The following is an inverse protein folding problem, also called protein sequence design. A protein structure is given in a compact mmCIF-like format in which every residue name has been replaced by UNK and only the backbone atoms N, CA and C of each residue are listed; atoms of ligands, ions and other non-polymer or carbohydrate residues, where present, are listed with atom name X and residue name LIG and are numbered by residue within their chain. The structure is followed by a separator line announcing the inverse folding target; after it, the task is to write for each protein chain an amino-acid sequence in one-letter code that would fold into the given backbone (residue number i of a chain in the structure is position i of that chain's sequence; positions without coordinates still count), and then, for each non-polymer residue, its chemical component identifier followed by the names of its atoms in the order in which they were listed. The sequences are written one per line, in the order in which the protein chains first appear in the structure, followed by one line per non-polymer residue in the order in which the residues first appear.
data_IF_429700614402
#
_entry.id   IF_429700614402
#
_cell.length_a   1.000
_cell.length_b   1.000
_cell.length_c   1.000
_cell.angle_alpha   90.00
_cell.angle_beta   90.00
_cell.angle_gamma   90.00
#
_symmetry.space_group_name_H-M   'P 1'
#
loop_
_entity.id
_entity.type
_entity.pdbx_description
1 polymer ?
#
# COMPACT_ATOMS: atom_id res chain seq x y z
N UNK A 1 44.38 -48.02 -16.62
CA UNK A 1 43.26 -47.01 -16.67
C UNK A 1 42.38 -46.51 -15.35
N UNK A 2 42.86 -45.25 -15.08
CA UNK A 2 42.24 -44.69 -13.73
C UNK A 2 40.45 -44.49 -14.22
N UNK A 3 40.01 -44.87 -13.78
CA UNK A 3 38.39 -45.15 -13.74
C UNK A 3 38.05 -43.40 -12.78
N UNK A 4 37.47 -42.56 -13.92
CA UNK A 4 37.20 -40.59 -13.10
C UNK A 4 35.73 -41.57 -12.40
N UNK A 5 36.04 -41.49 -11.03
CA UNK A 5 34.47 -41.53 -10.24
C UNK A 5 33.35 -40.27 -10.79
N UNK A 6 32.55 -40.37 -11.90
CA UNK A 6 31.34 -39.36 -11.61
C UNK A 6 31.50 -39.16 -10.06
N UNK A 7 31.58 -37.85 -10.24
CA UNK A 7 31.19 -37.07 -8.53
C UNK A 7 29.95 -36.62 -9.16
N UNK A 8 28.68 -37.22 -8.92
CA UNK A 8 27.46 -36.87 -9.15
C UNK A 8 26.97 -36.11 -7.82
N UNK A 9 27.11 -34.95 -7.62
CA UNK A 9 26.48 -33.80 -6.71
C UNK A 9 25.42 -33.96 -7.08
N UNK A 10 24.63 -34.07 -6.10
CA UNK A 10 23.52 -33.85 -5.60
C UNK A 10 22.75 -33.15 -5.50
N UNK A 11 21.85 -31.80 -5.85
CA UNK A 11 21.82 -30.51 -5.02
C UNK A 11 20.95 -29.81 -4.06
N UNK A 12 20.13 -31.33 -3.81
CA UNK A 12 18.74 -31.59 -3.07
C UNK A 12 17.77 -31.03 -3.80
N UNK A 13 16.70 -30.82 -3.04
CA UNK A 13 15.19 -29.84 -3.66
C UNK A 13 15.11 -28.69 -3.62
N UNK A 14 14.90 -28.35 -4.48
CA UNK A 14 14.23 -26.50 -4.24
C UNK A 14 12.89 -26.46 -4.52
N UNK A 15 12.47 -25.19 -3.38
CA UNK A 15 11.55 -24.93 -3.33
C UNK A 15 10.85 -23.71 -3.71
N UNK A 16 10.73 -23.22 -5.12
CA UNK A 16 11.00 -22.03 -5.68
C UNK A 16 9.39 -21.69 -5.72
N UNK A 17 9.12 -20.23 -5.76
CA UNK A 17 7.40 -20.10 -6.33
C UNK A 17 7.52 -19.73 -7.72
N UNK A 18 6.72 -20.35 -8.31
CA UNK A 18 6.52 -20.18 -9.81
C UNK A 18 4.96 -19.30 -10.50
N UNK A 19 4.48 -18.47 -9.20
CA UNK A 19 3.30 -17.27 -9.21
C UNK A 19 3.36 -16.53 -8.29
N UNK A 20 2.58 -15.63 -8.23
CA UNK A 20 2.68 -14.01 -7.26
C UNK A 20 1.85 -14.89 -5.59
N UNK A 21 0.97 -16.25 -5.74
CA UNK A 21 0.22 -16.43 -5.22
C UNK A 21 1.31 -17.00 -3.86
N UNK A 22 2.51 -17.72 -4.36
CA UNK A 22 3.08 -18.52 -3.51
C UNK A 22 4.06 -17.34 -2.90
N UNK A 23 4.29 -16.48 -2.98
CA UNK A 23 4.93 -15.43 -2.11
C UNK A 23 4.41 -14.56 -1.10
N UNK A 24 4.51 -14.86 -0.20
CA UNK A 24 4.59 -14.20 1.11
C UNK A 24 4.41 -12.83 0.71
N UNK A 25 3.70 -12.12 1.87
CA UNK A 25 3.84 -10.89 1.98
C UNK A 25 5.34 -10.04 2.77
N UNK A 26 5.86 -10.89 3.54
CA UNK A 26 7.14 -10.96 3.81
C UNK A 26 8.44 -11.01 2.84
N UNK A 27 8.34 -11.94 2.07
CA UNK A 27 8.96 -12.22 1.12
C UNK A 27 9.20 -10.73 0.12
N UNK A 28 7.64 -10.37 -0.19
CA UNK A 28 7.79 -9.68 -1.12
C UNK A 28 8.30 -8.36 -1.11
N UNK A 29 8.26 -7.78 0.32
CA UNK A 29 8.61 -7.05 1.23
C UNK A 29 10.40 -6.90 1.25
N UNK A 30 10.82 -8.06 1.41
CA UNK A 30 12.49 -8.62 1.38
C UNK A 30 12.57 -8.03 -0.07
N UNK A 31 12.56 -8.62 -1.04
CA UNK A 31 12.50 -7.95 -2.21
C UNK A 31 12.61 -6.42 -2.73
N UNK A 32 11.38 -5.97 -2.18
CA UNK A 32 10.91 -4.45 -2.46
C UNK A 32 12.40 -3.44 -1.43
N UNK A 33 12.65 -4.38 -0.69
CA UNK A 33 13.88 -3.85 0.29
C UNK A 33 15.28 -3.68 -0.31
N UNK A 34 15.31 -5.39 -1.22
CA UNK A 34 16.50 -5.24 -1.77
C UNK A 34 16.92 -3.95 -2.89
N UNK A 35 15.67 -3.68 -3.48
CA UNK A 35 16.11 -2.52 -4.85
C UNK A 35 15.70 -1.00 -4.28
N UNK A 36 15.76 -1.15 -2.90
CA UNK A 36 15.17 0.21 -2.56
C UNK A 36 15.89 1.52 -2.71
N UNK A 37 17.39 1.35 -2.35
CA UNK A 37 18.32 2.07 -2.34
C UNK A 37 18.81 2.00 -3.76
N UNK A 38 18.69 1.21 -4.67
CA UNK A 38 19.12 1.38 -6.03
C UNK A 38 17.84 1.14 -7.59
N UNK A 39 17.08 1.62 -7.55
CA UNK A 39 15.40 1.56 -8.25
C UNK A 39 15.82 0.65 -9.83
N UNK A 40 17.03 1.29 -10.29
CA UNK A 40 17.70 1.05 -11.49
C UNK A 40 18.61 -0.35 -11.14
N UNK A 41 18.60 -0.71 -10.00
CA UNK A 41 19.77 -2.42 -10.35
C UNK A 41 19.19 -2.88 -11.13
N UNK A 42 20.78 -3.81 -11.35
CA UNK A 42 20.39 -5.33 -12.90
C UNK A 42 19.98 -6.11 -11.86
N UNK A 43 18.87 -6.86 -12.16
CA UNK A 43 18.49 -8.19 -12.17
C UNK A 43 19.49 -9.15 -11.74
N UNK A 44 19.49 -9.37 -10.56
CA UNK A 44 20.43 -10.02 -9.59
C UNK A 44 19.78 -11.37 -9.45
N UNK A 45 19.97 -12.40 -10.04
CA UNK A 45 19.21 -13.67 -9.81
C UNK A 45 19.64 -14.19 -8.72
N UNK A 46 21.07 -14.70 -8.38
CA UNK A 46 21.62 -14.94 -7.05
C UNK A 46 20.95 -14.36 -5.70
N UNK A 47 20.85 -12.95 -6.38
CA UNK A 47 20.55 -12.26 -4.72
C UNK A 47 19.18 -12.60 -4.36
N UNK A 48 18.09 -12.41 -5.89
CA UNK A 48 16.99 -12.79 -5.58
C UNK A 48 16.73 -14.10 -4.75
N UNK A 49 17.37 -15.20 -5.38
CA UNK A 49 17.01 -16.35 -4.98
C UNK A 49 17.33 -16.75 -3.83
N UNK A 50 18.49 -16.33 -2.92
CA UNK A 50 18.82 -15.87 -1.75
C UNK A 50 17.65 -15.33 -0.75
N UNK A 51 16.91 -14.53 -1.27
CA UNK A 51 15.57 -14.21 -0.94
C UNK A 51 14.49 -14.93 -1.26
N UNK A 52 14.28 -15.52 -2.34
CA UNK A 52 13.10 -16.31 -2.54
C UNK A 52 13.45 -17.87 -1.51
N UNK A 53 14.59 -18.25 -1.08
CA UNK A 53 14.68 -19.45 -0.87
C UNK A 53 15.86 -19.66 0.76
N UNK A 54 15.64 -20.86 0.90
CA UNK A 54 16.33 -20.54 1.96
C UNK A 54 17.76 -21.15 2.19
N UNK A 55 18.39 -20.85 0.87
CA UNK A 55 19.55 -21.07 0.39
C UNK A 55 20.59 -19.86 0.60
N UNK A 56 21.73 -20.16 0.58
CA UNK A 56 22.95 -19.36 0.77
C UNK A 56 23.24 -18.67 -0.83
N UNK A 57 23.78 -17.49 -1.36
CA UNK A 57 24.63 -17.24 -2.37
C UNK A 57 25.53 -18.23 -2.96
N UNK A 58 26.41 -18.85 -1.73
CA UNK A 58 27.92 -19.73 -2.18
C UNK A 58 27.12 -20.91 -2.55
N UNK A 59 25.74 -21.67 -1.94
CA UNK A 59 24.90 -22.65 -2.77
C UNK A 59 24.19 -22.25 -3.78
N UNK A 60 24.03 -21.36 -4.17
CA UNK A 60 23.43 -20.92 -5.56
C UNK A 60 24.41 -20.64 -6.74
N UNK A 61 25.45 -20.43 -6.36
CA UNK A 61 26.86 -20.26 -6.75
C UNK A 61 27.12 -21.22 -7.50
N UNK A 62 27.25 -22.65 -6.84
CA UNK A 62 27.37 -24.01 -7.32
C UNK A 62 26.34 -24.06 -8.35
N UNK A 63 25.23 -23.44 -8.96
CA UNK A 63 24.74 -24.55 -9.26
C UNK A 63 24.92 -24.76 -10.38
N UNK A 64 24.39 -25.85 -11.32
CA UNK A 64 25.10 -26.11 -12.62
C UNK A 64 23.89 -25.25 -13.87
N UNK A 65 24.50 -24.48 -14.45
CA UNK A 65 24.09 -23.21 -15.39
C UNK A 65 22.73 -23.83 -15.91
N UNK A 66 22.35 -25.09 -16.56
CA UNK A 66 21.31 -25.58 -17.05
C UNK A 66 20.47 -25.56 -16.05
N UNK A 67 20.34 -25.93 -14.58
CA UNK A 67 19.28 -25.95 -13.70
C UNK A 67 19.27 -24.71 -12.98
N UNK A 68 20.22 -23.58 -13.17
CA UNK A 68 19.86 -22.27 -12.93
C UNK A 68 19.22 -21.61 -13.59
N UNK A 69 18.80 -21.94 -15.31
CA UNK A 69 18.26 -21.84 -16.55
C UNK A 69 16.88 -21.95 -16.01
N UNK A 70 16.84 -23.52 -15.50
CA UNK A 70 15.32 -24.10 -15.38
C UNK A 70 14.69 -22.89 -14.10
N UNK A 71 15.12 -22.67 -13.41
CA UNK A 71 14.76 -21.72 -11.84
C UNK A 71 14.61 -20.04 -12.90
N UNK A 72 15.38 -19.60 -13.14
CA UNK A 72 15.00 -18.34 -14.41
C UNK A 72 13.74 -18.13 -15.32
N UNK A 73 13.36 -19.72 -15.23
CA UNK A 73 12.02 -19.60 -16.24
C UNK A 73 11.04 -19.74 -15.78
N UNK A 74 10.96 -20.37 -14.41
CA UNK A 74 9.75 -20.71 -13.17
C UNK A 74 9.95 -18.94 -13.04
N UNK A 75 10.93 -17.86 -12.57
CA UNK A 75 10.70 -17.09 -12.10
C UNK A 75 10.29 -15.93 -13.32
N UNK A 76 10.08 -16.22 -14.31
CA UNK A 76 9.28 -15.27 -14.87
C UNK A 76 8.55 -14.60 -14.91
N UNK A 77 7.45 -14.84 -14.01
CA UNK A 77 6.32 -14.28 -13.22
C UNK A 77 6.88 -12.44 -12.73
N UNK A 78 7.93 -12.72 -12.21
CA UNK A 78 8.57 -11.26 -11.45
C UNK A 78 8.76 -10.51 -12.14
N UNK A 79 9.01 -10.58 -13.76
CA UNK A 79 8.95 -10.04 -14.70
C UNK A 79 7.61 -8.96 -15.14
N UNK A 80 6.40 -9.46 -14.56
CA UNK A 80 5.07 -8.84 -14.73
C UNK A 80 4.51 -8.31 -12.94
N UNK A 81 3.81 -7.31 -13.43
CA UNK A 81 3.54 -6.88 -11.75
C UNK A 81 2.46 -8.04 -11.20
N UNK A 82 2.05 -8.06 -9.87
CA UNK A 82 1.02 -8.88 -9.32
C UNK A 82 -0.46 -8.08 -9.48
N UNK A 83 -1.43 -8.87 -9.81
CA UNK A 83 -2.48 -8.73 -9.67
C UNK A 83 -3.34 -8.18 -8.33
N UNK A 84 -2.91 -7.21 -8.61
CA UNK A 84 -3.56 -6.05 -7.09
C UNK A 84 -5.22 -6.25 -6.64
N UNK A 85 -5.88 -7.15 -7.41
CA UNK A 85 -7.15 -7.11 -7.38
C UNK A 85 -8.31 -5.81 -6.82
N UNK A 86 -9.64 -6.13 -6.86
CA UNK A 86 -10.01 -4.70 -6.63
C UNK A 86 -10.31 -4.34 -5.14
N UNK A 87 -10.20 -3.22 -5.04
CA UNK A 87 -9.96 -2.47 -3.60
C UNK A 87 -10.82 -3.31 -2.69
N UNK A 88 -10.32 -3.94 -1.22
CA UNK A 88 -11.34 -4.51 -0.41
C UNK A 88 -10.65 -3.88 0.89
N UNK A 89 -12.02 -3.65 1.88
CA UNK A 89 -11.75 -3.33 3.31
C UNK A 89 -11.54 -3.95 4.00
N UNK A 90 -11.39 -5.41 4.00
CA UNK A 90 -11.95 -6.48 4.48
C UNK A 90 -11.05 -8.34 4.03
N UNK A 91 -10.39 -8.73 4.76
CA UNK A 91 -9.89 -9.96 4.39
C UNK A 91 -9.92 -11.05 5.49
N UNK A 92 -9.93 -12.08 4.93
CA UNK A 92 -10.12 -13.45 5.76
C UNK A 92 -9.06 -14.22 5.89
N UNK A 93 -8.49 -14.36 7.10
CA UNK A 93 -7.04 -15.66 7.01
C UNK A 93 -7.70 -16.36 8.30
N UNK A 94 -7.57 -17.56 7.87
CA UNK A 94 -8.22 -19.11 8.81
C UNK A 94 -9.20 -18.89 9.25
N UNK A 95 -10.11 -18.12 8.28
CA UNK A 95 -11.60 -18.62 9.01
C UNK A 95 -12.19 -16.90 9.46
N UNK A 96 -10.82 -16.37 10.28
CA UNK A 96 -11.41 -15.18 10.82
C UNK A 96 -11.26 -13.88 9.74
N UNK A 97 -12.20 -13.05 10.51
CA UNK A 97 -12.63 -11.82 9.21
C UNK A 97 -11.66 -10.77 9.90
N UNK A 98 -10.83 -9.79 9.41
CA UNK A 98 -10.02 -8.87 9.42
C UNK A 98 -10.91 -7.67 8.75
N UNK A 99 -11.19 -6.64 9.35
CA UNK A 99 -11.55 -5.08 8.86
C UNK A 99 -10.50 -4.31 8.44
N UNK A 100 -10.35 -3.36 7.77
CA UNK A 100 -9.97 -2.03 8.19
C UNK A 100 -10.98 -1.35 8.83
N UNK A 101 -10.61 -1.03 10.09
CA UNK A 101 -11.73 0.33 10.80
C UNK A 101 -11.53 1.84 10.41
N UNK A 102 -12.74 1.76 9.12
CA UNK A 102 -12.76 3.17 8.60
C UNK A 102 -14.00 4.14 9.62
N UNK A 103 -14.60 3.40 10.15
CA UNK A 103 -15.78 4.08 10.81
C UNK A 103 -15.47 4.40 12.56
N UNK A 104 -14.81 4.13 13.23
CA UNK A 104 -14.26 5.04 14.23
C UNK A 104 -12.76 5.75 14.15
N UNK A 105 -12.97 6.85 13.64
CA UNK A 105 -11.63 7.91 13.56
C UNK A 105 -10.50 6.97 14.52
N UNK A 106 -9.49 6.97 13.58
CA UNK A 106 -8.41 6.25 14.72
C UNK A 106 -7.69 6.81 15.45
N UNK A 107 -7.40 6.05 16.67
CA UNK A 107 -7.53 6.42 18.12
C UNK A 107 -6.32 7.28 17.78
N UNK A 108 -5.53 8.27 18.62
CA UNK A 108 -4.40 8.94 18.81
C UNK A 108 -3.54 7.77 18.87
N UNK A 109 -3.59 6.26 19.76
CA UNK A 109 -2.68 5.55 19.87
C UNK A 109 -2.35 5.00 18.53
N UNK A 110 -3.07 4.22 17.48
CA UNK A 110 -3.04 3.60 16.32
C UNK A 110 -2.31 4.98 15.61
N UNK A 111 -2.53 6.19 15.32
CA UNK A 111 -2.00 6.97 14.62
C UNK A 111 -0.23 6.98 14.66
N UNK A 112 0.25 7.38 16.29
CA UNK A 112 1.20 7.24 16.53
C UNK A 112 1.69 5.96 16.14
N UNK A 113 1.30 5.14 16.52
CA UNK A 113 1.75 3.71 16.16
C UNK A 113 2.01 3.47 14.60
N UNK A 114 1.36 3.90 13.90
CA UNK A 114 1.57 3.52 12.04
C UNK A 114 2.54 5.06 11.94
N UNK A 115 2.47 6.45 11.94
CA UNK A 115 3.36 7.16 11.67
C UNK A 115 4.52 6.67 12.20
N UNK A 116 4.96 5.74 13.16
CA UNK A 116 6.15 5.66 13.73
C UNK A 116 6.85 4.45 12.86
N UNK A 117 5.69 3.60 12.59
CA UNK A 117 5.74 2.66 11.38
C UNK A 117 6.76 3.15 10.14
N UNK A 118 5.97 4.06 9.54
CA UNK A 118 5.87 4.71 8.34
C UNK A 118 7.12 5.31 8.34
N UNK A 119 7.53 5.76 9.62
CA UNK A 119 8.75 6.55 9.47
C UNK A 119 10.07 5.91 9.51
N UNK A 120 10.18 4.79 10.10
CA UNK A 120 10.90 4.06 9.93
C UNK A 120 10.91 3.07 8.76
N UNK A 121 10.17 2.31 8.10
CA UNK A 121 9.86 2.08 7.16
C UNK A 121 8.39 1.90 6.52
N UNK A 122 8.32 2.78 5.20
CA UNK A 122 7.15 2.78 4.75
C UNK A 122 7.07 1.83 3.83
N UNK A 123 7.34 0.59 3.73
CA UNK A 123 7.43 -0.57 3.18
C UNK A 123 6.61 -1.79 4.31
N UNK A 124 6.97 -1.72 5.13
CA UNK A 124 6.22 -2.12 6.47
C UNK A 124 4.80 -2.65 6.49
N UNK A 125 4.16 -3.29 5.11
CA UNK A 125 2.59 -3.02 4.97
C UNK A 125 2.43 -4.18 6.53
N UNK A 126 3.17 -5.42 6.74
CA UNK A 126 2.90 -6.18 7.37
C UNK A 126 2.40 -5.92 8.76
N UNK A 127 3.13 -4.74 9.41
CA UNK A 127 2.78 -4.03 10.66
C UNK A 127 2.09 -3.02 10.56
N UNK A 128 1.72 -2.26 9.23
CA UNK A 128 0.81 -1.43 9.49
C UNK A 128 -0.59 -1.93 9.15
N UNK A 129 -1.07 -3.06 8.51
CA UNK A 129 -1.94 -3.58 8.57
C UNK A 129 -2.32 -4.72 9.93
N UNK A 130 -1.70 -4.85 10.58
CA UNK A 130 -1.54 -5.48 11.50
C UNK A 130 -2.14 -4.54 12.73
N UNK A 131 -2.05 -3.37 12.55
CA UNK A 131 -2.52 -2.36 13.38
C UNK A 131 -4.14 -1.98 12.66
N UNK A 132 -4.51 -1.79 11.38
CA UNK A 132 -5.22 -0.80 10.70
C UNK A 132 -6.59 -1.73 10.80
N UNK A 133 -6.36 -3.39 10.57
CA UNK A 133 -6.89 -4.18 10.20
C UNK A 133 -7.26 -5.28 10.97
N UNK A 134 -8.45 -5.12 12.21
CA UNK A 134 -8.72 -5.89 13.33
C UNK A 134 -9.62 -6.49 13.17
N UNK A 135 -10.01 -7.68 13.95
CA UNK A 135 -11.17 -8.63 14.34
C UNK A 135 -12.72 -7.79 14.40
N UNK A 136 -13.60 -7.34 14.42
CA UNK A 136 -14.88 -7.28 14.76
C UNK A 136 -14.68 -7.10 16.34
N UNK A 137 -15.06 -5.61 16.90
CA UNK A 137 -15.42 -5.38 18.41
C UNK A 137 -13.92 -5.51 19.01
N UNK A 138 -12.67 -6.01 18.26
CA UNK A 138 -11.14 -5.77 18.72
C UNK A 138 -10.75 -4.30 18.62
N UNK A 139 -10.37 -3.73 19.84
CA UNK A 139 -9.76 -2.59 20.16
C UNK A 139 -8.37 -2.77 20.54
N UNK A 140 -7.36 -1.59 19.74
CA UNK A 140 -6.26 -1.46 20.00
C UNK A 140 -6.10 -0.21 21.19
N UNK A 141 -5.40 -1.32 22.07
CA UNK A 141 -5.45 -0.88 23.41
C UNK A 141 -3.69 -1.51 23.94
N UNK A 142 -3.47 -0.54 25.51
CA UNK A 142 -1.84 -1.27 25.56
C UNK A 142 -1.67 -2.23 25.71
N UNK A 143 -2.88 -3.61 25.82
CA UNK A 143 -2.71 -4.92 25.73
C UNK A 143 -2.83 -5.26 24.32
N UNK A 144 -3.07 -4.82 23.55
CA UNK A 144 -2.87 -5.68 22.39
C UNK A 144 -1.44 -5.44 21.46
N UNK A 145 -1.28 -4.17 21.93
CA UNK A 145 0.66 -3.65 21.79
C UNK A 145 1.49 -4.54 22.36
N UNK A 146 1.27 -4.51 23.04
CA UNK A 146 2.71 -5.70 24.18
C UNK A 146 2.02 -6.97 23.96
N UNK A 147 0.72 -7.98 23.57
CA UNK A 147 0.35 -9.30 23.78
C UNK A 147 0.24 -9.06 22.20
N UNK A 148 -0.69 -8.77 21.39
CA UNK A 148 -1.34 -9.38 20.10
C UNK A 148 -0.32 -8.77 18.92
N UNK A 149 0.15 -7.57 19.07
CA UNK A 149 0.90 -7.15 17.70
C UNK A 149 2.05 -7.76 16.95
N UNK A 150 2.77 -8.34 17.83
CA UNK A 150 4.11 -8.87 17.01
C UNK A 150 3.48 -10.28 16.69
N UNK A 151 2.35 -10.81 17.10
CA UNK A 151 2.01 -12.62 16.65
C UNK A 151 0.34 -11.96 15.04
N UNK A 152 0.25 -10.98 15.48
CA UNK A 152 -0.45 -10.46 13.91
C UNK A 152 0.51 -10.13 12.96
N UNK A 153 1.75 -9.42 13.35
CA UNK A 153 2.21 -9.17 12.20
C UNK A 153 3.03 -10.40 11.96
N UNK A 154 3.57 -11.26 12.43
CA UNK A 154 3.68 -12.48 11.82
C UNK A 154 2.66 -13.32 11.05
N UNK A 155 1.49 -13.16 11.70
CA UNK A 155 0.22 -13.61 10.61
C UNK A 155 -0.14 -12.84 9.48
N UNK A 156 -0.12 -11.86 9.11
CA UNK A 156 0.36 -10.89 7.99
C UNK A 156 1.49 -10.93 6.86
N UNK A 157 2.69 -10.99 7.55
CA UNK A 157 3.86 -11.65 6.48
C UNK A 157 3.75 -13.08 5.98
N UNK A 158 3.26 -13.69 6.81
CA UNK A 158 2.73 -15.34 6.08
C UNK A 158 1.72 -15.23 4.93
N UNK A 159 1.13 -14.06 4.34
CA UNK A 159 0.09 -14.36 3.79
C UNK A 159 0.68 -14.07 2.68
N UNK A 160 -0.10 -14.86 1.60
CA UNK A 160 0.08 -14.43 0.13
C UNK A 160 -0.38 -13.55 -0.46
N UNK A 161 0.88 -12.66 -0.89
CA UNK A 161 0.64 -10.95 -1.37
C UNK A 161 -0.44 -10.65 -2.15
N UNK A 162 -0.96 -11.37 -3.04
CA UNK A 162 -2.29 -11.36 -3.71
C UNK A 162 -3.11 -11.16 -2.80
N UNK A 163 -3.47 -12.01 -1.76
CA UNK A 163 -4.80 -11.76 -0.41
C UNK A 163 -4.81 -10.48 -0.09
N UNK A 164 -3.50 -9.27 -0.11
CA UNK A 164 -3.03 -8.71 0.53
C UNK A 164 -3.20 -7.38 -0.27
N UNK A 165 -2.98 -7.52 -1.39
CA UNK A 165 -3.16 -6.14 -2.45
C UNK A 165 -4.32 -5.92 -2.49
N UNK A 166 -5.57 -6.33 -2.44
CA UNK A 166 -6.55 -5.66 -2.71
C UNK A 166 -6.91 -4.63 -0.98
N UNK A 167 -6.34 -5.02 -0.40
CA UNK A 167 -6.58 -3.93 1.35
C UNK A 167 -5.12 -2.81 0.73
N UNK A 168 -4.07 -3.32 0.16
CA UNK A 168 -3.48 -2.16 0.30
C UNK A 168 -3.80 -1.21 -1.19
N UNK A 169 -4.90 -1.69 -2.26
CA UNK A 169 -5.24 -1.07 -3.00
C UNK A 169 -6.65 -0.32 -2.40
N UNK A 170 -7.58 -0.35 -1.33
CA UNK A 170 -8.44 0.37 -1.16
C UNK A 170 -7.97 1.36 0.01
N UNK A 171 -6.65 1.47 0.53
CA UNK A 171 -6.05 2.29 1.26
C UNK A 171 -5.23 3.24 0.48
N UNK A 172 -4.83 2.70 -0.78
CA UNK A 172 -4.42 3.96 -2.38
C UNK A 172 -5.57 4.35 -2.99
N UNK A 173 -7.03 3.76 -2.99
CA UNK A 173 -8.28 4.41 -3.33
C UNK A 173 -8.67 5.49 -2.87
N UNK A 174 -8.57 5.15 -1.32
CA UNK A 174 -9.07 6.35 -0.06
C UNK A 174 -8.53 7.35 -0.16
N UNK A 175 -6.91 7.29 -0.58
CA UNK A 175 -5.86 8.44 -0.75
C UNK A 175 -6.67 8.83 -2.02
N UNK A 176 -6.57 8.53 -2.80
CA UNK A 176 -7.10 9.58 -4.54
C UNK A 176 -8.37 9.98 -4.08
N UNK A 177 -8.89 9.50 -3.60
CA UNK A 177 -11.15 10.26 -3.27
C UNK A 177 -10.21 11.16 -2.54
N UNK A 178 -9.40 11.37 -1.45
CA UNK A 178 -9.48 12.34 -0.28
C UNK A 178 -8.10 13.44 -0.99
N UNK A 179 -7.58 13.19 -2.00
CA UNK A 179 -6.88 14.15 -2.77
C UNK A 179 -7.74 14.90 -3.92
N UNK A 180 -8.32 14.22 -4.25
CA UNK A 180 -9.63 14.60 -5.26
C UNK A 180 -10.27 15.47 -4.62
N UNK A 181 -11.37 15.32 -3.25
CA UNK A 181 -11.70 16.22 -2.73
C UNK A 181 -11.36 17.23 -1.90
N UNK A 182 -10.11 17.06 -1.44
CA UNK A 182 -9.03 18.28 -0.71
C UNK A 182 -8.96 19.23 -2.32
N UNK A 183 -8.68 19.17 -3.45
CA UNK A 183 -8.37 19.57 -4.77
C UNK A 183 -9.85 20.66 -5.42
N UNK A 184 -10.76 19.39 -5.07
CA UNK A 184 -12.17 20.01 -5.18
C UNK A 184 -13.00 21.01 -4.21
N UNK A 185 -12.62 20.93 -3.04
CA UNK A 185 -13.02 22.10 -2.04
C UNK A 185 -11.62 23.25 -1.85
N UNK A 186 -10.70 23.24 -2.54
CA UNK A 186 -9.64 24.32 -2.44
C UNK A 186 -9.84 25.09 -3.66
N UNK A 187 -10.73 24.85 -4.96
CA UNK A 187 -10.90 25.43 -5.85
C UNK A 187 -12.34 26.17 -6.35
N UNK A 188 -13.24 25.17 -5.19
CA UNK A 188 -14.60 25.79 -4.66
C UNK A 188 -14.31 27.09 -3.74
N UNK A 189 -13.56 26.97 -2.53
CA UNK A 189 -12.74 28.10 -1.63
C UNK A 189 -12.18 28.98 -2.41
N UNK A 190 -11.20 29.18 -3.36
CA UNK A 190 -10.80 30.17 -4.01
C UNK A 190 -11.88 30.98 -5.41
N UNK A 191 -12.64 29.99 -5.60
CA UNK A 191 -14.19 30.07 -6.53
C UNK A 191 -14.94 31.27 -5.77
N UNK A 192 -14.97 31.39 -4.34
CA UNK A 192 -15.56 31.75 -3.66
C UNK A 192 -14.88 33.47 -3.07
N UNK A 193 -13.75 33.01 -2.74
CA UNK A 193 -12.68 34.14 -2.46
C UNK A 193 -12.51 35.29 -3.39
N UNK A 194 -12.37 34.92 -4.81
CA UNK A 194 -12.44 35.55 -5.80
C UNK A 194 -13.85 36.14 -6.00
N UNK A 195 -15.03 35.79 -6.14
CA UNK A 195 -16.61 36.16 -6.25
C UNK A 195 -16.03 37.19 -4.75
N UNK A 196 -15.76 36.84 -3.76
CA UNK A 196 -16.41 37.76 -2.78
C UNK A 196 -15.31 39.31 -2.92
N UNK A 197 -13.99 39.11 -3.58
CA UNK A 197 -13.47 40.52 -3.43
C UNK A 197 -13.76 41.14 -5.09
N UNK A 198 -14.28 40.42 -5.87
CA UNK A 198 -14.80 40.50 -7.24
C UNK A 198 -16.05 41.90 -6.69
N UNK A 199 -16.98 41.18 -6.07
CA UNK A 199 -18.28 41.79 -5.52
C UNK A 199 -17.43 43.07 -4.59
N UNK A 200 -16.59 43.07 -3.68
CA UNK A 200 -15.89 44.18 -3.14
C UNK A 200 -14.97 45.51 -3.53
N UNK A 201 -14.46 45.02 -5.00
CA UNK A 201 -13.82 45.89 -5.56
C UNK A 201 -14.98 46.20 -6.26
N UNK A 202 -15.65 45.91 -6.84
CA UNK A 202 -17.12 46.58 -8.16
C UNK A 202 -17.69 47.55 -7.03
N UNK A 203 -17.86 47.21 -5.24
CA UNK A 203 -18.77 47.99 -4.81
C UNK A 203 -17.84 49.17 -4.55
N UNK A 204 -16.25 49.07 -3.88
CA UNK A 204 -15.69 50.39 -3.83
C UNK A 204 -15.18 51.39 -5.08
N UNK A 205 -15.16 50.60 -6.30
CA UNK A 205 -15.11 51.61 -7.55
C UNK A 205 -16.32 52.10 -8.01
N UNK A 206 -17.57 51.63 -7.36
CA UNK A 206 -18.76 52.00 -7.64
C UNK A 206 -19.41 51.54 -9.04
N UNK A 207 -18.80 50.03 -9.74
CA UNK A 207 -19.01 49.77 -10.89
C UNK A 207 -20.06 48.66 -10.76
N UNK A 208 -21.18 48.93 -10.18
CA UNK A 208 -22.24 48.04 -9.56
C UNK A 208 -23.61 48.25 -10.17
N UNK A 209 -24.01 47.01 -11.23
CA UNK A 209 -25.63 47.21 -11.42
C UNK A 209 -26.35 46.29 -10.60
N UNK A 210 -27.69 46.21 -10.58
CA UNK A 210 -28.42 45.43 -9.53
C UNK A 210 -28.57 44.40 -9.97
N UNK A 211 -28.37 44.21 -11.26
CA UNK A 211 -28.33 42.84 -12.05
C UNK A 211 -27.08 41.74 -11.96
N UNK A 212 -26.06 42.46 -11.89
CA UNK A 212 -24.53 42.15 -11.57
C UNK A 212 -24.52 41.89 -10.19
N UNK A 213 -24.72 42.66 -9.25
CA UNK A 213 -25.01 41.68 -7.60
C UNK A 213 -25.83 40.99 -7.32
N UNK A 214 -27.22 41.23 -8.24
CA UNK A 214 -28.10 39.71 -7.92
C UNK A 214 -27.49 38.86 -8.22
N UNK A 215 -26.78 38.41 -9.89
CA UNK A 215 -26.06 37.51 -10.53
C UNK A 215 -24.93 36.84 -8.89
N UNK A 216 -24.29 37.93 -8.85
CA UNK A 216 -22.81 37.65 -7.76
C UNK A 216 -23.14 36.81 -6.28
N UNK A 217 -24.28 37.41 -6.49
CA UNK A 217 -24.79 36.90 -4.79
C UNK A 217 -25.60 35.58 -4.99
N UNK A 218 -26.51 35.34 -6.21
CA UNK A 218 -26.50 33.90 -6.70
C UNK A 218 -25.43 33.09 -6.55
N UNK A 219 -24.21 33.09 -7.41
CA UNK A 219 -23.44 32.52 -7.57
C UNK A 219 -22.67 32.51 -6.45
N UNK A 220 -22.42 32.77 -5.47
CA UNK A 220 -21.70 33.24 -4.46
C UNK A 220 -22.55 31.64 -3.17
N UNK A 221 -23.97 32.07 -3.50
CA UNK A 221 -25.08 30.94 -2.42
C UNK A 221 -24.80 29.76 -3.27
N UNK A 222 -24.58 29.70 -4.51
CA UNK A 222 -24.09 28.23 -5.36
C UNK A 222 -23.13 27.78 -4.97
N UNK A 223 -21.62 28.46 -5.02
CA UNK A 223 -20.88 27.70 -4.72
C UNK A 223 -20.53 27.76 -2.81
N UNK A 224 -21.31 28.51 -2.27
CA UNK A 224 -20.99 28.06 -0.37
C UNK A 224 -22.46 27.01 -0.25
N UNK A 225 -22.99 26.40 -0.89
CA UNK A 225 -23.95 25.38 -1.09
C UNK A 225 -22.86 23.81 -1.62
N UNK A 226 -22.33 24.43 -2.39
CA UNK A 226 -21.39 23.25 -3.30
C UNK A 226 -20.30 22.70 -1.83
N UNK A 227 -19.42 24.03 -1.65
CA UNK A 227 -18.39 23.61 -0.40
C UNK A 227 -19.58 22.53 0.94
N UNK A 228 -20.74 22.77 1.33
CA UNK A 228 -21.61 22.51 2.52
C UNK A 228 -21.53 20.62 1.57
N UNK A 229 -22.11 20.76 0.64
CA UNK A 229 -22.53 18.89 0.20
C UNK A 229 -21.22 18.60 0.25
N UNK A 230 -19.90 18.95 -0.39
CA UNK A 230 -18.43 18.44 -0.33
C UNK A 230 -18.48 18.05 1.33
N UNK A 231 -18.27 18.71 2.48
CA UNK A 231 -18.29 18.26 3.86
C UNK A 231 -19.25 17.47 4.29
N UNK A 232 -20.41 17.15 3.49
CA UNK A 232 -21.61 16.00 4.50
C UNK A 232 -21.16 14.90 3.51
N UNK A 233 -20.77 14.50 2.45
CA UNK A 233 -20.01 13.16 2.01
C UNK A 233 -19.16 12.58 2.51
N UNK A 234 -18.29 13.27 2.99
CA UNK A 234 -17.28 12.74 3.88
C UNK A 234 -17.29 12.67 5.47
#
# INVERSE_FOLDING_TARGET
MKTEKEIIKDFGEYIIPDKWEDISLKTYQDIEAYYKDEPDKEFNVIDVLDILTDKSKDEINQLPAEFLNSILTKLSFLATEPEVGKPSNKITIDGEEYAVNIQEKLKVGEYVAVDTILKADKRNYAAILAILCRKRDETYDTKFENEVLNERIKLFEKQPVIKILPIINFFLNCWVISESLTRLYSKVEEAIDLTQKSIETSVKNGEHTKLWSKWQTRKLKKLRKSIRSILTTT
#
